data_IF_879711325751
#
_entry.id   IF_879711325751
#
_cell.length_a   1.000
_cell.length_b   1.000
_cell.length_c   1.000
_cell.angle_alpha   90.00
_cell.angle_beta   90.00
_cell.angle_gamma   90.00
#
_symmetry.space_group_name_H-M   'P 1'
#
loop_
_entity.id
_entity.type
_entity.pdbx_description
1 polymer ?
#
# COMPACT_ATOMS: atom_id res chain seq x y z
N UNK A 1 24.44 17.26 -14.13
CA UNK A 1 25.49 16.30 -13.44
C UNK A 1 25.39 15.08 -12.86
N UNK A 2 25.12 13.91 -13.31
CA UNK A 2 25.14 12.97 -12.57
C UNK A 2 26.46 12.57 -11.74
N UNK A 3 26.44 12.81 -10.37
CA UNK A 3 27.19 12.38 -9.83
C UNK A 3 27.34 11.08 -9.78
N UNK A 4 28.05 9.65 -10.31
CA UNK A 4 28.23 8.69 -9.97
C UNK A 4 28.36 8.11 -8.39
N UNK A 5 27.85 7.97 -7.23
CA UNK A 5 27.56 8.26 -6.02
C UNK A 5 28.54 6.65 -6.08
N UNK A 6 29.45 6.23 -5.70
CA UNK A 6 30.00 5.09 -5.46
C UNK A 6 29.72 4.60 -3.64
N UNK A 7 29.23 3.42 -3.40
CA UNK A 7 29.39 2.84 -1.86
C UNK A 7 30.60 3.18 -1.39
N UNK A 8 30.79 3.74 -0.43
CA UNK A 8 31.81 4.40 0.42
C UNK A 8 32.77 2.58 1.18
N UNK A 9 31.84 1.71 1.29
CA UNK A 9 32.28 0.63 2.04
C UNK A 9 32.66 -0.57 1.00
N UNK A 10 32.26 -0.77 -0.40
CA UNK A 10 32.32 -1.72 -1.15
C UNK A 10 32.65 -0.99 -2.84
N UNK A 11 32.73 0.23 -2.48
CA UNK A 11 33.38 0.56 -4.06
C UNK A 11 32.31 0.59 -5.33
N UNK A 12 31.31 -0.18 -4.81
CA UNK A 12 30.20 -0.91 -5.88
C UNK A 12 29.68 0.65 -6.63
N UNK A 13 28.78 0.29 -7.44
CA UNK A 13 27.78 1.47 -7.80
C UNK A 13 26.77 1.86 -6.90
N UNK A 14 26.11 2.69 -6.99
CA UNK A 14 24.74 2.76 -6.30
C UNK A 14 23.74 2.75 -7.31
N UNK A 15 22.54 2.65 -6.95
CA UNK A 15 21.18 2.77 -6.99
C UNK A 15 20.57 3.84 -6.50
N UNK A 16 19.19 4.22 -6.99
CA UNK A 16 17.62 4.62 -6.48
C UNK A 16 17.41 4.31 -6.47
N UNK A 17 16.77 4.40 -4.94
CA UNK A 17 15.62 3.61 -4.32
C UNK A 17 14.44 4.54 -3.57
N UNK A 18 13.46 4.33 -3.49
CA UNK A 18 12.14 5.22 -3.37
C UNK A 18 11.99 4.41 -1.58
N UNK A 19 11.74 5.75 -0.30
CA UNK A 19 11.50 5.41 0.70
C UNK A 19 10.02 5.21 0.78
N UNK A 20 9.33 4.31 1.77
CA UNK A 20 8.15 4.16 1.80
C UNK A 20 7.63 4.47 3.24
N UNK A 21 8.54 5.09 4.09
CA UNK A 21 8.52 5.26 5.54
C UNK A 21 7.20 6.05 5.93
N UNK A 22 6.43 6.36 6.81
CA UNK A 22 5.38 7.65 7.09
C UNK A 22 6.05 8.84 7.56
N UNK A 23 7.85 9.01 8.02
CA UNK A 23 8.42 9.98 7.60
C UNK A 23 8.91 10.67 6.31
N UNK A 24 9.19 10.01 5.32
CA UNK A 24 9.80 10.27 3.60
C UNK A 24 8.40 9.13 2.54
N UNK A 25 7.30 9.75 2.94
CA UNK A 25 6.64 8.78 1.94
C UNK A 25 7.22 9.25 0.38
N UNK A 26 7.45 7.89 -0.78
CA UNK A 26 8.20 8.02 -1.41
C UNK A 26 9.09 9.70 -2.19
N UNK A 27 10.18 9.62 -1.19
CA UNK A 27 11.38 10.28 -1.21
C UNK A 27 12.34 9.49 -1.78
N UNK A 28 13.12 9.67 -2.92
CA UNK A 28 14.32 8.73 -3.16
C UNK A 28 15.45 9.10 -2.39
N UNK A 29 16.65 7.92 -1.88
CA UNK A 29 17.62 7.54 -1.20
C UNK A 29 18.74 7.11 -2.84
N UNK A 30 19.77 6.97 -2.07
CA UNK A 30 21.14 6.76 -3.30
C UNK A 30 21.01 5.53 -1.79
N UNK A 31 21.25 4.01 -2.43
CA UNK A 31 22.12 3.08 -1.89
C UNK A 31 22.69 1.79 -2.69
N UNK A 32 23.97 1.52 -1.67
CA UNK A 32 24.39 0.08 -2.71
C UNK A 32 23.86 -0.28 -3.25
N UNK A 33 24.26 -0.72 -4.70
CA UNK A 33 23.31 -2.25 -5.34
C UNK A 33 23.59 -3.36 -4.76
N UNK A 34 24.59 -3.39 -3.91
CA UNK A 34 24.87 -4.60 -3.31
C UNK A 34 24.11 -5.23 -2.00
N UNK A 35 23.18 -6.24 -2.39
CA UNK A 35 22.73 -6.12 -0.71
C UNK A 35 23.57 -6.60 0.47
N UNK A 36 23.92 -6.21 1.54
CA UNK A 36 24.90 -6.81 2.71
C UNK A 36 24.77 -5.93 3.45
N UNK A 37 25.35 -6.59 4.78
CA UNK A 37 25.33 -6.01 6.20
C UNK A 37 25.88 -5.00 6.29
N UNK A 38 27.31 -5.12 5.51
CA UNK A 38 28.31 -3.65 5.31
C UNK A 38 27.52 -2.72 4.56
N UNK A 39 26.67 -3.05 3.61
CA UNK A 39 26.04 -1.86 2.85
C UNK A 39 24.79 -1.15 2.29
N UNK A 40 25.03 0.17 2.72
CA UNK A 40 23.60 0.51 3.81
C UNK A 40 23.17 1.55 2.31
N UNK A 41 22.61 2.97 3.27
CA UNK A 41 22.20 4.01 2.42
C UNK A 41 23.22 5.05 2.62
N UNK A 42 23.68 5.82 1.41
CA UNK A 42 24.77 6.12 0.81
C UNK A 42 24.27 7.92 1.16
N UNK A 43 23.44 8.13 0.38
CA UNK A 43 22.63 9.37 0.44
C UNK A 43 21.39 9.82 0.44
N UNK A 44 20.34 10.74 0.25
CA UNK A 44 19.18 11.52 -0.13
C UNK A 44 19.66 11.67 -1.56
N UNK A 45 18.58 11.45 -2.20
CA UNK A 45 18.20 12.04 -3.85
C UNK A 45 17.80 13.30 -3.84
N UNK A 46 16.65 13.27 -3.05
CA UNK A 46 15.45 13.94 -3.12
C UNK A 46 15.55 14.76 -1.85
N UNK A 47 15.61 16.34 -1.86
CA UNK A 47 16.30 17.17 -0.42
C UNK A 47 15.01 16.87 0.56
N UNK A 48 15.09 16.97 2.04
CA UNK A 48 14.07 16.81 2.88
C UNK A 48 12.82 17.54 2.70
N UNK A 49 11.83 16.22 2.71
CA UNK A 49 10.36 16.91 2.43
C UNK A 49 9.74 17.83 3.46
N UNK A 50 8.65 18.76 2.76
CA UNK A 50 8.54 20.25 3.65
C UNK A 50 8.03 19.33 5.01
N UNK A 51 7.41 19.87 5.83
CA UNK A 51 7.19 18.91 7.48
C UNK A 51 5.68 19.20 7.12
N UNK A 52 4.82 19.98 5.99
CA UNK A 52 3.84 20.06 6.07
C UNK A 52 3.19 18.82 4.95
N UNK A 53 3.81 17.94 4.21
CA UNK A 53 3.68 17.07 3.40
C UNK A 53 3.61 15.52 4.40
N UNK A 54 4.84 15.96 5.42
CA UNK A 54 4.92 14.93 6.30
C UNK A 54 4.14 14.77 7.26
N UNK A 55 3.38 15.47 7.19
CA UNK A 55 2.28 15.22 8.53
C UNK A 55 0.95 15.26 7.22
N UNK A 56 0.52 15.71 6.15
CA UNK A 56 -0.82 15.86 5.67
C UNK A 56 -0.56 14.20 4.65
N UNK A 57 0.37 13.80 3.53
CA UNK A 57 0.37 12.70 3.11
C UNK A 57 -0.04 11.67 3.86
N UNK A 58 0.51 11.51 5.15
CA UNK A 58 0.23 10.26 5.73
C UNK A 58 -0.94 10.03 6.36
N UNK A 59 -2.04 11.04 6.59
CA UNK A 59 -2.95 11.54 6.81
C UNK A 59 -4.12 11.33 5.98
N UNK A 60 -3.82 12.11 4.44
CA UNK A 60 -4.59 11.16 3.50
C UNK A 60 -4.58 10.21 3.06
N UNK A 61 -3.48 9.44 3.06
CA UNK A 61 -3.61 7.61 2.91
C UNK A 61 -4.42 7.25 3.98
N UNK A 62 -4.14 7.48 5.37
CA UNK A 62 -5.19 6.48 6.14
C UNK A 62 -6.32 6.94 6.02
N UNK A 63 -6.95 8.30 5.70
CA UNK A 63 -8.51 8.23 5.60
C UNK A 63 -8.71 7.55 4.01
N UNK A 64 -8.13 7.41 2.87
CA UNK A 64 -8.35 6.50 1.79
C UNK A 64 -8.76 5.75 1.70
N UNK A 65 -7.68 5.00 2.33
CA UNK A 65 -7.82 3.17 2.76
C UNK A 65 -8.86 2.92 3.83
N UNK A 66 -9.33 3.94 4.65
CA UNK A 66 -10.55 3.77 5.34
C UNK A 66 -11.42 3.82 4.90
N UNK A 67 -11.80 4.86 4.03
CA UNK A 67 -12.98 5.03 3.28
C UNK A 67 -12.98 3.50 1.83
N UNK A 68 -11.58 2.97 1.59
CA UNK A 68 -11.54 1.52 0.79
C UNK A 68 -12.39 0.84 1.19
N UNK A 69 -11.54 0.64 2.86
CA UNK A 69 -12.25 -0.67 3.60
C UNK A 69 -13.56 -0.59 3.82
N UNK A 70 -14.61 0.69 4.12
CA UNK A 70 -15.73 0.57 4.04
C UNK A 70 -16.14 0.45 3.15
N UNK A 71 -15.85 0.92 1.98
CA UNK A 71 -16.68 0.85 0.70
C UNK A 71 -16.45 -1.13 0.22
N UNK A 72 -15.37 -1.40 0.33
CA UNK A 72 -15.26 -3.11 0.48
C UNK A 72 -16.13 -3.79 1.34
N UNK A 73 -16.30 -3.38 2.81
CA UNK A 73 -17.32 -3.85 3.70
C UNK A 73 -18.50 -3.74 3.23
N UNK A 74 -19.63 -2.79 2.32
CA UNK A 74 -20.76 -2.63 1.90
C UNK A 74 -21.15 -3.46 0.69
N UNK A 75 -19.71 -3.59 -0.13
CA UNK A 75 -19.88 -4.49 -1.21
C UNK A 75 -20.35 -6.15 -1.17
N UNK A 76 -19.47 -6.10 0.33
CA UNK A 76 -19.38 -7.70 0.47
C UNK A 76 -20.69 -8.14 1.15
N UNK A 77 -21.21 -6.95 2.06
CA UNK A 77 -22.49 -7.06 2.74
C UNK A 77 -23.27 -7.14 1.72
N UNK A 78 -23.67 -6.49 0.93
CA UNK A 78 -24.61 -6.06 -0.55
C UNK A 78 -24.73 -7.97 -1.24
N UNK A 79 -23.02 -8.26 -1.18
CA UNK A 79 -23.36 -10.11 -1.93
C UNK A 79 -23.35 -10.49 -1.48
N UNK A 80 -23.33 -11.02 0.43
CA UNK A 80 -23.71 -11.82 1.85
C UNK A 80 -25.47 -11.61 1.05
N UNK A 81 -26.21 -10.42 1.43
CA UNK A 81 -27.51 -10.12 1.42
C UNK A 81 -28.22 -10.81 0.33
N UNK A 82 -27.85 -10.22 -1.12
CA UNK A 82 -28.25 -11.29 -2.43
C UNK A 82 -27.99 -12.92 -2.50
N UNK A 83 -26.94 -13.33 -1.81
CA UNK A 83 -27.11 -14.52 -1.66
C UNK A 83 -27.49 -15.19 -0.38
N UNK A 84 -27.76 -14.96 0.81
CA UNK A 84 -29.04 -15.29 1.35
C UNK A 84 -30.62 -15.32 0.87
N UNK A 85 -31.07 -13.99 0.38
CA UNK A 85 -31.95 -13.70 -0.28
C UNK A 85 -32.39 -15.06 -1.30
N UNK A 86 -31.75 -15.09 -2.40
CA UNK A 86 -31.80 -16.22 -3.26
C UNK A 86 -31.91 -17.67 -2.84
N UNK A 87 -31.35 -17.83 -1.17
CA UNK A 87 -31.30 -18.96 -0.51
C UNK A 87 -32.54 -19.30 -0.10
N UNK A 88 -33.20 -18.52 0.22
CA UNK A 88 -34.58 -18.51 0.86
C UNK A 88 -35.58 -18.14 -0.07
N UNK A 89 -35.36 -17.81 -1.28
CA UNK A 89 -36.45 -18.60 -2.22
C UNK A 89 -36.33 -19.69 -2.78
N UNK A 90 -34.97 -19.99 -2.91
CA UNK A 90 -34.93 -21.47 -3.25
C UNK A 90 -35.43 -22.60 -2.37
N UNK A 91 -35.47 -22.29 -1.03
CA UNK A 91 -36.06 -23.12 0.02
C UNK A 91 -37.61 -22.60 0.03
N UNK A 92 -38.20 -21.30 -0.23
CA UNK A 92 -39.37 -21.37 -0.43
C UNK A 92 -40.08 -22.28 -1.50
N UNK A 93 -39.57 -22.09 -2.92
CA UNK A 93 -39.97 -22.54 -3.87
C UNK A 93 -40.06 -24.20 -3.82
N UNK A 94 -38.87 -24.95 -3.05
CA UNK A 94 -39.08 -26.51 -2.70
C UNK A 94 -39.89 -26.46 -1.79
N UNK A 95 -40.41 -25.94 -0.35
CA UNK A 95 -41.26 -26.17 0.34
C UNK A 95 -42.63 -26.15 -0.41
N UNK A 96 -42.49 -25.05 -1.43
CA UNK A 96 -44.16 -24.51 -1.38
C UNK A 96 -44.47 -25.90 -2.56
N UNK A 97 -43.57 -26.11 -3.49
CA UNK A 97 -43.62 -27.50 -4.68
C UNK A 97 -43.48 -28.39 -3.79
N UNK A 98 -43.57 -29.02 -2.84
CA UNK A 98 -43.88 -30.53 -1.59
C UNK A 98 -45.09 -30.41 -1.05
N UNK A 99 -45.56 -29.41 -0.60
CA UNK A 99 -46.71 -29.06 -0.50
C UNK A 99 -48.40 -28.61 -1.14
N UNK A 100 -47.66 -28.75 -2.11
CA UNK A 100 -49.05 -28.53 -3.22
C UNK A 100 -48.37 -29.24 -4.30
#
# INVERSE_FOLDING_TARGET
MNMEVRCPNCGGPSIIRTSWTTINPARRFCCCAKRGINCGIIDWYDPPMCPRSVQVIPCLLRSMNELQRVAQQRTDQEKKMKKMLLLSWLFFIVVFTFMY
#
